data_IF_026097594415
#
_entry.id   IF_026097594415
#
_cell.length_a   1.000
_cell.length_b   1.000
_cell.length_c   1.000
_cell.angle_alpha   90.00
_cell.angle_beta   90.00
_cell.angle_gamma   90.00
#
_symmetry.space_group_name_H-M   'P 1'
#
loop_
_entity.id
_entity.type
_entity.pdbx_description
1 polymer ?
#
# COMPACT_ATOMS: atom_id res chain seq x y z
N UNK A 1 -10.16 -16.66 -8.35
CA UNK A 1 -9.79 -17.93 -6.80
C UNK A 1 -10.94 -19.34 -7.51
N UNK A 2 -9.97 -20.28 -8.12
CA UNK A 2 -10.51 -21.57 -8.37
C UNK A 2 -10.53 -22.31 -6.88
N UNK A 3 -11.63 -22.62 -6.51
CA UNK A 3 -12.12 -23.59 -5.31
C UNK A 3 -13.29 -23.35 -5.09
N UNK A 4 -14.21 -24.47 -3.97
CA UNK A 4 -14.74 -23.81 -3.19
C UNK A 4 -14.88 -23.57 -2.28
N UNK A 5 -15.43 -22.17 -1.45
CA UNK A 5 -15.25 -21.92 0.00
C UNK A 5 -15.36 -19.92 0.29
N UNK A 6 -15.76 -19.96 1.51
CA UNK A 6 -15.88 -18.64 1.47
C UNK A 6 -14.23 -17.59 1.65
N UNK A 7 -13.62 -17.39 0.45
CA UNK A 7 -12.61 -16.66 0.43
C UNK A 7 -12.10 -15.60 -0.23
N UNK A 8 -11.65 -14.55 0.92
CA UNK A 8 -11.18 -13.10 0.21
C UNK A 8 -10.14 -13.08 0.45
N UNK A 9 -9.05 -13.34 -0.36
CA UNK A 9 -7.43 -12.89 -0.79
C UNK A 9 -7.43 -10.99 -0.63
N UNK A 10 -6.69 -11.07 0.76
CA UNK A 10 -5.74 -9.59 0.82
C UNK A 10 -4.56 -9.14 0.63
N UNK A 11 -3.99 -8.30 -0.01
CA UNK A 11 -2.54 -8.22 -0.38
C UNK A 11 -2.62 -6.26 0.14
N UNK A 12 -2.13 -6.58 1.32
CA UNK A 12 -2.16 -5.07 2.20
C UNK A 12 -0.73 -4.37 1.14
N UNK A 13 -0.08 -3.44 2.35
CA UNK A 13 1.15 -2.84 2.52
C UNK A 13 1.41 -2.17 3.52
N UNK A 14 2.63 -1.96 3.58
CA UNK A 14 3.31 -1.39 5.19
C UNK A 14 2.42 -0.08 6.11
N UNK A 15 2.06 0.85 4.66
CA UNK A 15 1.96 2.23 5.66
C UNK A 15 -0.06 1.62 6.21
N UNK A 16 -0.30 0.69 6.13
CA UNK A 16 -1.47 0.11 7.18
C UNK A 16 -1.32 0.47 8.43
N UNK A 17 -0.11 0.64 9.17
CA UNK A 17 0.22 0.81 10.76
C UNK A 17 0.12 1.82 10.75
N UNK A 18 -0.08 2.84 10.02
CA UNK A 18 -0.70 4.40 10.23
C UNK A 18 -1.85 4.86 9.33
N UNK A 19 -2.91 3.79 8.99
CA UNK A 19 -3.93 4.00 8.27
C UNK A 19 -4.02 5.00 7.06
N UNK A 20 -3.03 4.52 6.10
CA UNK A 20 -2.29 5.35 5.33
C UNK A 20 -2.04 4.21 3.90
N UNK A 21 -2.72 2.99 4.32
CA UNK A 21 -2.24 1.65 3.27
C UNK A 21 -2.83 1.36 1.96
N UNK A 22 -2.91 0.51 1.10
CA UNK A 22 -3.54 0.63 0.61
C UNK A 22 -3.63 -0.95 0.84
N UNK A 23 -5.34 -1.45 0.44
CA UNK A 23 -4.99 -2.97 0.69
C UNK A 23 -5.61 -3.72 -1.12
N UNK A 24 -5.58 -4.73 -1.45
CA UNK A 24 -6.47 -5.29 -2.82
C UNK A 24 -7.07 -6.83 -1.92
N UNK A 25 -8.19 -6.88 -2.56
CA UNK A 25 -8.96 -7.60 -2.10
C UNK A 25 -9.72 -9.23 -3.58
N UNK A 26 -9.65 -10.02 -3.46
CA UNK A 26 -9.78 -10.78 -4.55
C UNK A 26 -10.35 -11.52 -3.52
N UNK A 27 -11.87 -12.19 -4.22
CA UNK A 27 -13.33 -12.63 -3.28
C UNK A 27 -13.64 -13.86 -4.36
N UNK A 28 -13.76 -14.73 -3.79
CA UNK A 28 -14.29 -16.30 -4.44
C UNK A 28 -15.90 -15.78 -4.56
N UNK A 29 -16.12 -16.62 -5.42
CA UNK A 29 -17.46 -16.56 -5.94
C UNK A 29 -18.86 -17.12 -5.28
N UNK A 30 -18.59 -17.64 -4.44
CA UNK A 30 -19.05 -18.55 -2.89
C UNK A 30 -19.07 -16.92 -1.63
N UNK A 31 -18.35 -15.89 -1.62
CA UNK A 31 -18.59 -15.11 -0.91
C UNK A 31 -20.18 -14.50 -0.63
N UNK A 32 -20.83 -14.67 0.50
CA UNK A 32 -21.73 -13.87 0.72
C UNK A 32 -21.57 -11.81 0.77
N UNK A 33 -22.36 -11.46 0.29
CA UNK A 33 -22.96 -9.62 0.03
C UNK A 33 -22.18 -9.22 1.47
N UNK A 34 -22.75 -10.11 2.36
CA UNK A 34 -22.28 -9.41 3.93
C UNK A 34 -21.03 -9.79 4.59
N UNK A 35 -20.35 -10.43 3.42
CA UNK A 35 -19.03 -10.96 3.93
C UNK A 35 -18.31 -10.26 3.30
N UNK A 36 -18.41 -9.76 2.13
CA UNK A 36 -17.24 -8.74 1.29
C UNK A 36 -17.67 -7.45 1.69
N UNK A 37 -18.80 -7.25 2.43
CA UNK A 37 -18.86 -5.44 3.05
C UNK A 37 -18.55 -5.27 4.37
N UNK A 38 -18.44 -6.11 4.94
CA UNK A 38 -17.66 -6.94 6.22
C UNK A 38 -15.80 -6.49 5.83
N UNK A 39 -15.53 -6.98 4.97
CA UNK A 39 -14.29 -7.23 4.46
C UNK A 39 -13.43 -5.45 4.04
N UNK A 40 -14.81 -5.35 3.37
CA UNK A 40 -14.73 -4.01 2.86
C UNK A 40 -14.51 -2.43 3.86
N UNK A 41 -15.46 -3.03 4.92
CA UNK A 41 -15.75 -1.89 6.46
C UNK A 41 -14.34 -2.13 6.81
N UNK A 42 -13.89 -3.01 6.84
CA UNK A 42 -12.92 -3.68 7.74
C UNK A 42 -11.85 -2.39 7.23
N UNK A 43 -11.16 -3.44 5.87
CA UNK A 43 -9.75 -2.53 4.88
C UNK A 43 -9.76 -1.07 4.60
N UNK A 44 -11.11 -0.34 4.32
CA UNK A 44 -11.34 0.83 4.13
C UNK A 44 -10.90 1.87 5.75
N UNK A 45 -10.87 1.09 6.74
CA UNK A 45 -10.51 1.55 7.91
C UNK A 45 -8.58 2.38 7.99
N UNK A 46 -8.16 0.93 7.15
CA UNK A 46 -7.29 1.12 6.99
C UNK A 46 -6.25 2.52 5.78
N UNK A 47 -7.20 2.65 5.30
CA UNK A 47 -6.86 3.52 3.93
C UNK A 47 -6.95 3.07 2.71
N UNK A 48 -6.73 3.01 1.51
CA UNK A 48 -7.17 2.71 0.63
C UNK A 48 -7.90 1.53 -0.01
N UNK A 49 -8.75 1.16 -0.28
CA UNK A 49 -9.03 -0.53 -0.87
C UNK A 49 -10.18 -0.62 -2.00
N UNK A 50 -9.08 -1.55 -2.88
CA UNK A 50 -9.99 -1.96 -4.04
C UNK A 50 -10.21 -3.73 -4.45
N UNK A 51 -11.41 -3.76 -4.57
CA UNK A 51 -11.62 -5.46 -5.61
C UNK A 51 -10.61 -5.69 -6.69
N UNK A 52 -10.05 -5.98 -7.10
CA UNK A 52 -9.55 -6.62 -7.97
C UNK A 52 -9.86 -8.21 -8.37
N UNK A 53 -9.48 -8.43 -9.75
CA UNK A 53 -8.91 -9.69 -10.17
C UNK A 53 -7.76 -10.34 -9.34
N UNK A 54 -8.09 -11.77 -8.65
CA UNK A 54 -6.54 -13.05 -8.48
C UNK A 54 -5.25 -12.46 -9.73
N UNK A 55 -5.99 -12.44 -10.52
CA UNK A 55 -4.81 -12.56 -11.89
C UNK A 55 -3.70 -11.45 -11.33
N UNK A 56 -4.53 -10.32 -11.25
CA UNK A 56 -3.57 -9.00 -11.11
C UNK A 56 -2.75 -9.25 -9.58
N UNK A 57 -2.68 -9.49 -8.74
CA UNK A 57 -2.02 -10.11 -7.85
C UNK A 57 -0.53 -9.98 -7.47
N UNK A 58 -0.18 -9.87 -8.81
CA UNK A 58 1.64 -10.33 -8.55
C UNK A 58 1.78 -8.43 -9.22
N UNK A 59 1.04 -7.86 -10.00
CA UNK A 59 1.36 -6.31 -9.98
C UNK A 59 0.89 -5.82 -9.35
N UNK A 60 -0.26 -5.77 -8.38
CA UNK A 60 -0.15 -5.07 -7.16
C UNK A 60 0.50 -5.38 -6.63
N UNK A 61 1.16 -6.12 -5.77
CA UNK A 61 2.40 -6.32 -5.07
C UNK A 61 3.71 -5.87 -5.50
N UNK A 62 3.72 -5.85 -6.91
CA UNK A 62 5.42 -4.94 -7.25
C UNK A 62 4.76 -3.79 -7.58
N UNK A 63 3.89 -3.12 -7.14
CA UNK A 63 3.64 -1.68 -7.28
C UNK A 63 3.48 -1.14 -5.67
N UNK A 64 2.17 -1.64 -4.97
CA UNK A 64 1.61 -1.15 -3.78
C UNK A 64 2.35 -1.86 -2.71
N UNK A 65 2.76 -3.21 -2.59
CA UNK A 65 4.05 -4.21 -1.68
C UNK A 65 5.40 -3.51 -1.92
N UNK A 66 5.87 -3.23 -2.49
CA UNK A 66 7.24 -2.56 -3.34
C UNK A 66 7.23 -0.95 -3.26
N UNK A 67 6.20 -0.52 -4.05
CA UNK A 67 6.25 1.16 -4.02
C UNK A 67 6.82 2.05 -2.48
N UNK A 68 6.31 1.74 -1.60
CA UNK A 68 6.66 2.53 -0.19
C UNK A 68 8.61 2.11 -0.14
N UNK A 69 8.92 1.12 -0.54
CA UNK A 69 10.57 1.15 -0.67
C UNK A 69 11.15 2.24 -1.92
N UNK A 70 10.62 2.04 -2.81
CA UNK A 70 11.23 2.83 -4.23
C UNK A 70 10.81 4.07 -3.77
N UNK A 71 10.06 4.68 -3.14
CA UNK A 71 9.76 6.19 -2.55
C UNK A 71 10.69 6.66 -1.30
N UNK A 72 11.17 5.40 -0.57
CA UNK A 72 11.82 5.51 0.46
C UNK A 72 13.37 5.81 0.05
N UNK A 73 13.92 5.12 -0.70
CA UNK A 73 15.34 5.16 -1.50
C UNK A 73 14.95 6.42 -2.59
N UNK A 74 13.74 6.76 -3.41
CA UNK A 74 14.10 8.40 -3.87
C UNK A 74 14.21 9.80 -2.51
N UNK A 75 13.67 9.35 -1.63
CA UNK A 75 13.41 10.25 -0.51
C UNK A 75 14.96 10.42 0.18
N UNK A 76 15.46 9.49 0.68
CA UNK A 76 16.93 9.59 1.01
C UNK A 76 18.08 9.37 0.14
N UNK A 77 18.15 9.05 -1.06
CA UNK A 77 18.80 9.66 -1.91
C UNK A 77 18.69 11.63 -2.16
N UNK A 78 17.82 12.27 -2.25
CA UNK A 78 17.18 13.60 -2.20
C UNK A 78 18.29 14.18 -1.16
N UNK A 79 17.69 13.77 0.47
CA UNK A 79 18.52 14.11 1.31
C UNK A 79 19.50 14.02 1.76
N UNK A 80 19.98 12.89 1.31
CA UNK A 80 21.62 12.28 1.06
C UNK A 80 22.15 13.57 0.38
N UNK A 81 21.73 13.74 -1.03
CA UNK A 81 22.60 14.62 -2.07
C UNK A 81 22.23 16.00 -1.46
N UNK A 82 21.25 16.74 -0.99
CA UNK A 82 21.13 17.83 -0.12
C UNK A 82 22.21 18.40 1.09
N UNK A 83 22.27 17.44 1.58
CA UNK A 83 23.48 17.94 3.01
C UNK A 83 24.63 17.36 2.19
N UNK A 84 25.01 16.84 1.19
CA UNK A 84 26.80 16.35 0.63
C UNK A 84 26.59 18.25 0.07
N UNK A 85 26.05 18.49 -0.73
CA UNK A 85 25.87 20.19 -0.83
C UNK A 85 25.70 21.20 0.07
N UNK A 86 26.15 20.81 1.50
CA UNK A 86 25.93 21.41 2.62
C UNK A 86 24.84 22.17 3.04
N UNK A 87 23.40 21.57 2.99
CA UNK A 87 22.19 22.15 3.49
C UNK A 87 22.39 20.92 4.92
N UNK A 88 22.20 21.71 5.72
CA UNK A 88 21.48 21.07 7.06
C UNK A 88 20.98 19.58 7.21
N UNK A 89 20.92 18.43 8.06
CA UNK A 89 20.18 17.31 7.90
C UNK A 89 18.77 17.38 8.26
N UNK A 90 18.40 18.07 9.02
CA UNK A 90 17.10 18.86 9.63
C UNK A 90 16.14 19.40 8.43
N UNK A 91 17.04 20.03 7.48
CA UNK A 91 16.26 21.21 6.52
C UNK A 91 15.96 20.81 5.07
N UNK A 92 16.94 19.45 5.47
CA UNK A 92 16.84 18.46 3.80
C UNK A 92 15.99 17.75 3.93
N UNK A 93 15.67 17.26 5.37
CA UNK A 93 14.59 16.58 5.50
C UNK A 93 13.48 17.14 4.90
N UNK A 94 13.61 18.03 5.73
CA UNK A 94 11.95 18.88 6.44
C UNK A 94 11.82 19.73 4.50
N UNK A 95 12.35 19.93 3.63
CA UNK A 95 12.51 20.36 2.13
C UNK A 95 12.01 19.31 1.78
N UNK A 96 12.23 18.16 1.91
CA UNK A 96 12.13 17.00 0.32
C UNK A 96 10.68 16.28 0.86
N UNK A 97 10.30 16.19 2.01
CA UNK A 97 8.85 15.68 2.75
C UNK A 97 8.18 16.49 2.13
N UNK A 98 8.22 17.54 2.40
CA UNK A 98 7.08 19.03 2.37
C UNK A 98 6.46 18.55 0.82
N UNK A 99 7.12 17.96 -0.03
CA UNK A 99 6.66 18.28 -1.55
C UNK A 99 5.15 16.69 -1.82
N UNK A 100 5.41 15.66 -0.45
CA UNK A 100 5.02 14.31 -0.48
C UNK A 100 4.16 14.32 0.40
#
# INVERSE_FOLDING_TARGET
MKGKGHIIRVMPNTPIAICQGVSALAISEDCQKKEIDMALKLFSALGMTLIVKEDIFDVISALSGSGPAYLFYFIEALIDTAIKEGLGKKDAYDLVIKYL
#
